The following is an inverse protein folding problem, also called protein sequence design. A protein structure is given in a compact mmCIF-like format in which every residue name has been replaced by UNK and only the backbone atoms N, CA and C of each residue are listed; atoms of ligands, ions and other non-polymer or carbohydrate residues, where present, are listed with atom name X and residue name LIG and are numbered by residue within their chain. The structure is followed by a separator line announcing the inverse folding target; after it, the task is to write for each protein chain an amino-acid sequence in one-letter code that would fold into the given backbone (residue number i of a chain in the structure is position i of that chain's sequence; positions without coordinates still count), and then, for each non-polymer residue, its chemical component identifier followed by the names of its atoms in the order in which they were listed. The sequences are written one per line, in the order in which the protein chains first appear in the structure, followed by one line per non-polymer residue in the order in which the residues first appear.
data_IF_617491803160
#
_entry.id   IF_617491803160
#
_cell.length_a   1.000
_cell.length_b   1.000
_cell.length_c   1.000
_cell.angle_alpha   90.00
_cell.angle_beta   90.00
_cell.angle_gamma   90.00
#
_symmetry.space_group_name_H-M   'P 1'
#
loop_
_entity.id
_entity.type
_entity.pdbx_description
1 polymer ?
#
# COMPACT_ATOMS: atom_id res chain seq x y z
N UNK A 1 8.58 -3.12 -16.95
CA UNK A 1 8.31 -2.22 -16.68
C UNK A 1 9.43 -1.41 -15.99
N UNK A 2 9.83 -1.52 -15.00
CA UNK A 2 10.91 -0.48 -14.56
C UNK A 2 12.43 0.02 -14.70
N UNK A 3 12.61 -1.46 -16.41
CA UNK A 3 14.29 -1.19 -17.40
C UNK A 3 14.03 -1.21 -18.24
N UNK A 4 14.39 0.11 -18.86
CA UNK A 4 14.41 0.24 -20.28
C UNK A 4 14.86 -1.31 -21.15
N UNK A 5 15.96 -2.04 -20.71
CA UNK A 5 16.50 -3.20 -21.31
C UNK A 5 14.83 -4.72 -21.05
N UNK A 6 14.17 -4.03 -20.71
CA UNK A 6 12.77 -4.93 -20.51
C UNK A 6 11.53 -4.74 -20.54
N UNK A 7 11.96 -4.18 -22.00
CA UNK A 7 10.50 -3.10 -22.49
C UNK A 7 10.03 -2.39 -21.39
N UNK A 8 10.89 -1.63 -20.33
CA UNK A 8 10.14 -0.36 -19.12
C UNK A 8 10.71 0.58 -19.68
N UNK A 9 10.74 1.75 -18.48
CA UNK A 9 11.21 3.02 -18.77
C UNK A 9 12.28 2.77 -17.44
N UNK A 10 13.41 3.47 -17.66
CA UNK A 10 14.29 3.56 -16.30
C UNK A 10 13.74 4.67 -15.66
N UNK A 11 14.42 4.50 -14.07
CA UNK A 11 14.11 5.44 -13.54
C UNK A 11 14.49 6.77 -13.35
N UNK A 12 13.96 8.41 -13.07
CA UNK A 12 14.80 9.24 -13.00
C UNK A 12 15.18 9.33 -11.60
N UNK A 13 16.22 10.49 -11.66
CA UNK A 13 16.95 10.52 -10.50
C UNK A 13 15.93 10.14 -8.74
N UNK A 14 16.65 8.82 -8.49
CA UNK A 14 15.80 8.72 -7.29
C UNK A 14 16.11 9.43 -5.84
N UNK A 15 16.84 10.24 -5.88
CA UNK A 15 17.48 11.01 -4.87
C UNK A 15 16.76 12.39 -5.25
N UNK A 16 15.72 12.64 -6.34
CA UNK A 16 14.99 14.10 -6.43
C UNK A 16 13.61 13.23 -6.76
N UNK A 17 13.05 12.63 -7.26
CA UNK A 17 12.00 12.08 -7.79
C UNK A 17 11.39 10.84 -7.25
N UNK A 18 10.09 11.06 -7.06
CA UNK A 18 9.32 9.90 -7.09
C UNK A 18 9.30 9.52 -8.12
N UNK A 19 9.52 8.22 -8.28
CA UNK A 19 8.93 7.85 -9.91
C UNK A 19 7.75 6.60 -9.83
N UNK A 20 6.79 6.72 -10.56
CA UNK A 20 5.61 6.33 -10.80
C UNK A 20 5.71 5.62 -11.84
N UNK A 21 5.64 4.16 -11.94
CA UNK A 21 5.20 3.29 -13.24
C UNK A 21 3.66 3.03 -13.09
N UNK A 22 2.86 3.07 -14.28
CA UNK A 22 1.78 3.14 -15.40
C UNK A 22 1.40 1.97 -15.85
N UNK A 23 1.35 0.82 -15.66
CA UNK A 23 1.41 -0.77 -16.44
C UNK A 23 0.74 -1.75 -16.18
N UNK A 24 0.31 -2.56 -17.16
CA UNK A 24 -0.02 -3.83 -16.73
C UNK A 24 0.54 -4.67 -15.83
N UNK A 25 0.27 -5.21 -14.51
CA UNK A 25 0.39 -5.96 -14.03
C UNK A 25 0.08 -7.52 -13.89
N UNK A 26 0.98 -8.70 -13.77
CA UNK A 26 0.54 -9.63 -13.70
C UNK A 26 0.40 -10.66 -11.95
N UNK A 27 -0.82 -11.34 -12.12
CA UNK A 27 -1.58 -11.64 -10.70
C UNK A 27 -2.75 -10.28 -10.11
N UNK A 28 -3.10 -10.65 -9.13
CA UNK A 28 -4.45 -9.94 -8.76
C UNK A 28 -4.06 -8.46 -7.94
N UNK A 29 -3.33 -8.30 -8.00
CA UNK A 29 -2.30 -6.74 -7.82
C UNK A 29 -2.90 -5.51 -8.21
N UNK A 30 -3.76 -4.29 -7.52
CA UNK A 30 -3.68 -3.17 -8.15
C UNK A 30 -2.47 -2.49 -7.76
N UNK A 31 -1.23 -2.35 -7.08
CA UNK A 31 -0.02 -1.48 -7.43
C UNK A 31 1.01 -2.46 -6.71
N UNK A 32 2.19 -2.09 -6.19
CA UNK A 32 2.82 -2.11 -5.36
C UNK A 32 4.22 -1.56 -5.37
N UNK A 33 4.90 -1.05 -4.28
CA UNK A 33 5.95 -0.24 -3.93
C UNK A 33 7.35 -1.18 -3.33
N UNK A 34 8.25 -0.10 -3.45
CA UNK A 34 9.64 -0.51 -2.88
C UNK A 34 9.75 0.02 -1.52
N UNK A 35 9.63 -0.31 -0.41
CA UNK A 35 10.42 0.06 0.93
C UNK A 35 11.39 0.52 0.65
N UNK A 36 11.93 1.17 1.64
CA UNK A 36 13.13 2.33 1.36
C UNK A 36 14.25 1.48 2.18
N UNK A 37 15.40 1.36 1.49
CA UNK A 37 16.27 0.47 1.21
C UNK A 37 16.31 -1.16 1.65
N UNK A 38 14.99 -1.47 1.00
CA UNK A 38 14.66 -2.99 0.75
C UNK A 38 15.76 -3.23 -0.35
N UNK A 39 16.13 -2.82 -1.41
CA UNK A 39 16.18 -2.87 -3.15
C UNK A 39 17.50 -1.83 -3.68
N UNK A 40 17.02 -2.32 -5.33
CA UNK A 40 18.16 -1.12 -6.00
C UNK A 40 17.41 -0.07 -6.27
N UNK A 41 18.29 0.82 -6.01
CA UNK A 41 18.13 2.31 -6.69
C UNK A 41 17.58 2.52 -7.82
N UNK A 42 17.63 1.71 -8.61
CA UNK A 42 17.07 1.49 -10.31
C UNK A 42 15.50 0.89 -10.26
N UNK A 43 15.15 0.44 -9.05
CA UNK A 43 13.85 -0.17 -9.05
C UNK A 43 12.97 0.77 -7.65
N UNK A 44 13.28 1.90 -7.08
CA UNK A 44 12.84 2.76 -6.09
C UNK A 44 11.51 3.28 -6.60
N UNK A 45 10.57 3.17 -5.98
CA UNK A 45 9.24 3.87 -6.07
C UNK A 45 7.86 2.68 -6.32
N UNK A 46 6.88 3.44 -6.88
CA UNK A 46 5.86 2.89 -7.31
C UNK A 46 5.02 2.49 -8.32
N UNK A 47 4.28 1.43 -8.09
CA UNK A 47 3.97 0.73 -9.95
C UNK A 47 2.26 0.71 -9.22
N UNK A 48 1.31 0.89 -10.87
CA UNK A 48 0.05 1.16 -10.45
C UNK A 48 -0.78 0.23 -11.58
N UNK A 49 -1.55 -0.26 -11.47
CA UNK A 49 -1.78 -0.77 -12.69
C UNK A 49 -3.23 0.20 -13.23
N UNK A 50 -3.08 0.76 -14.18
CA UNK A 50 -3.95 1.50 -15.28
C UNK A 50 -5.32 1.71 -15.20
N UNK A 51 -6.20 0.70 -14.48
CA UNK A 51 -7.29 0.59 -14.28
C UNK A 51 -7.87 1.45 -12.56
N UNK A 52 -6.64 1.57 -11.64
CA UNK A 52 -6.56 1.77 -10.74
C UNK A 52 -5.72 3.24 -10.05
N UNK A 53 -5.40 3.85 -11.51
CA UNK A 53 -4.61 4.59 -11.49
C UNK A 53 -5.27 5.97 -11.60
N UNK A 54 -5.13 7.11 -10.67
CA UNK A 54 -5.98 8.21 -10.94
C UNK A 54 -7.41 7.80 -10.74
N UNK A 55 -8.59 9.22 -11.29
CA UNK A 55 -9.71 9.29 -10.58
C UNK A 55 -10.75 9.42 -11.34
N UNK A 56 -10.27 9.26 -13.15
CA UNK A 56 -10.48 9.77 -14.50
C UNK A 56 -10.48 8.69 -15.60
N UNK A 57 -11.18 8.56 -16.37
CA UNK A 57 -10.98 7.82 -17.88
C UNK A 57 -11.43 6.17 -17.54
N UNK A 58 -10.17 5.94 -17.33
CA UNK A 58 -10.18 4.09 -17.70
C UNK A 58 -10.56 3.59 -15.82
N UNK A 59 -10.25 4.56 -15.10
CA UNK A 59 -10.39 3.47 -13.99
C UNK A 59 -11.67 2.93 -13.45
N UNK A 60 -11.71 2.10 -12.74
CA UNK A 60 -12.92 0.77 -12.65
C UNK A 60 -12.76 0.67 -10.93
N UNK A 61 -14.26 0.68 -10.47
CA UNK A 61 -15.19 0.83 -9.18
C UNK A 61 -14.78 -1.26 -9.13
N UNK A 62 -14.21 -0.78 -7.56
CA UNK A 62 -14.50 0.25 -5.77
C UNK A 62 -13.22 1.08 -6.19
N UNK A 63 -11.88 0.85 -6.88
CA UNK A 63 -10.72 1.45 -6.73
C UNK A 63 -10.75 2.96 -7.71
N UNK A 64 -11.64 3.60 -7.88
CA UNK A 64 -11.61 4.26 -9.32
C UNK A 64 -11.17 5.99 -8.08
N UNK A 65 -10.94 5.74 -6.92
CA UNK A 65 -10.77 7.42 -6.28
C UNK A 65 -8.83 7.59 -5.88
N UNK A 66 -8.76 7.21 -6.70
CA UNK A 66 -6.55 7.36 -6.64
C UNK A 66 -6.34 6.64 -5.11
N UNK A 67 -6.95 5.64 -4.37
CA UNK A 67 -6.71 5.40 -3.30
C UNK A 67 -5.40 4.28 -3.65
N UNK A 68 -5.20 3.58 -4.81
CA UNK A 68 -4.22 2.76 -4.37
C UNK A 68 -2.97 3.44 -4.60
N UNK A 69 -2.71 4.43 -5.26
CA UNK A 69 -1.82 5.27 -5.72
C UNK A 69 -1.16 6.05 -3.90
N UNK A 70 -2.16 6.41 -3.39
CA UNK A 70 -1.79 6.71 -1.67
C UNK A 70 -1.57 5.83 -0.91
N UNK A 71 -2.13 4.53 -0.75
CA UNK A 71 -1.53 3.69 -0.22
C UNK A 71 0.05 3.08 -0.85
N UNK A 72 0.17 2.94 -1.70
CA UNK A 72 1.83 2.39 -2.12
C UNK A 72 2.84 3.93 -2.11
N UNK A 73 2.56 4.79 -1.59
CA UNK A 73 2.93 5.68 -1.68
C UNK A 73 3.21 5.58 0.14
N UNK A 74 2.40 5.20 0.53
CA UNK A 74 2.32 5.20 1.94
C UNK A 74 3.28 4.44 1.92
N UNK A 75 3.91 3.23 1.42
CA UNK A 75 4.75 1.73 1.87
C UNK A 75 6.27 2.34 1.74
N UNK A 76 5.97 3.24 0.15
CA UNK A 76 7.49 3.69 0.12
C UNK A 76 7.92 5.09 0.97
N UNK A 77 6.93 5.52 1.52
CA UNK A 77 7.04 6.86 2.36
C UNK A 77 7.74 5.33 4.19
N UNK A 78 7.85 4.03 4.00
CA UNK A 78 8.27 3.12 5.07
C UNK A 78 6.50 2.79 5.93
N UNK A 79 5.57 3.02 5.57
CA UNK A 79 4.31 2.28 6.36
C UNK A 79 3.59 1.30 5.70
N UNK A 80 3.80 0.35 7.22
CA UNK A 80 3.20 -0.78 6.58
C UNK A 80 2.12 -1.14 6.87
N UNK A 81 1.66 -2.43 6.14
CA UNK A 81 -0.34 -2.68 6.55
C UNK A 81 0.06 -2.50 7.98
N UNK A 82 -1.54 -1.71 8.25
CA UNK A 82 -2.26 -1.60 10.09
C UNK A 82 -2.34 -3.56 11.12
N UNK A 83 -1.99 -4.55 9.99
CA UNK A 83 -1.98 -5.53 10.58
C UNK A 83 -0.88 -6.26 10.73
N UNK A 84 -0.05 -5.41 10.38
CA UNK A 84 1.41 -5.93 10.54
C UNK A 84 1.78 -7.00 9.61
N UNK A 85 1.27 -7.15 8.41
CA UNK A 85 1.38 -8.80 7.73
C UNK A 85 1.40 -10.02 8.58
N UNK A 86 1.14 -9.92 9.70
CA UNK A 86 0.54 -10.96 10.31
C UNK A 86 -0.08 -11.67 11.62
N UNK A 87 -1.43 -10.16 11.25
CA UNK A 87 -2.09 -10.44 12.26
C UNK A 87 -1.56 -10.21 13.93
N UNK A 88 -2.53 -10.52 14.84
CA UNK A 88 -2.11 -10.23 16.29
C UNK A 88 -0.95 -11.51 16.99
N UNK A 89 -0.02 -11.39 17.09
CA UNK A 89 0.67 -9.54 17.64
C UNK A 89 1.54 -8.90 16.83
N UNK A 90 1.48 -8.97 15.60
CA UNK A 90 2.17 -8.86 14.50
C UNK A 90 2.05 -7.23 14.37
N UNK A 91 2.50 -6.14 14.04
CA UNK A 91 2.15 -4.42 14.56
C UNK A 91 2.76 -3.84 13.50
N UNK A 92 2.25 -2.47 13.06
CA UNK A 92 2.75 -2.05 11.86
C UNK A 92 3.70 -0.70 12.11
N UNK A 93 3.95 -0.96 13.41
CA UNK A 93 5.29 0.73 14.32
C UNK A 93 4.36 1.51 14.14
N UNK A 94 3.07 1.92 14.54
CA UNK A 94 2.95 3.32 14.51
C UNK A 94 2.17 3.02 15.82
N UNK A 95 2.34 3.64 16.48
CA UNK A 95 1.80 3.78 18.51
C UNK A 95 0.54 4.18 18.29
N UNK A 96 0.05 4.90 17.20
CA UNK A 96 -2.04 5.30 17.34
C UNK A 96 -2.34 4.92 16.48
N UNK A 97 -2.07 3.58 15.64
CA UNK A 97 -2.47 2.87 14.74
C UNK A 97 -3.22 1.41 15.90
N UNK A 98 -4.90 1.09 15.89
CA UNK A 98 -4.61 -0.06 16.55
C UNK A 98 -4.57 -1.08 16.55
N UNK A 99 -4.10 -2.35 17.09
CA UNK A 99 -3.32 -3.30 16.38
C UNK A 99 -4.97 -3.98 15.91
N UNK A 100 -4.28 -4.84 14.44
CA UNK A 100 -5.48 -5.39 13.21
C UNK A 100 -4.82 -7.04 13.37
N UNK A 101 -5.73 -7.28 13.60
CA UNK A 101 -5.90 -9.27 12.33
C UNK A 101 -5.07 -9.29 11.42
N UNK A 102 -6.12 -8.76 10.92
CA UNK A 102 -6.30 -8.81 9.74
C UNK A 102 -6.37 -7.33 8.59
N UNK A 103 -6.53 -7.56 6.86
CA UNK A 103 -7.35 -6.35 6.03
C UNK A 103 -8.57 -6.09 6.42
N UNK A 104 -8.89 -5.50 6.44
CA UNK A 104 -10.43 -4.58 6.36
C UNK A 104 -10.98 -4.85 4.37
N UNK A 105 -11.90 -5.37 3.96
CA UNK A 105 -12.45 -5.65 2.55
C UNK A 105 -13.50 -4.35 2.38
N UNK A 106 -14.00 -4.03 1.23
CA UNK A 106 -15.20 -3.48 0.74
C UNK A 106 -14.71 -1.69 2.06
N UNK A 107 -16.53 -1.41 2.34
CA UNK A 107 -16.59 -0.62 3.18
C UNK A 107 -17.34 -1.10 5.23
N UNK A 108 -16.29 -1.06 5.63
CA UNK A 108 -16.73 -1.88 6.89
C UNK A 108 -17.35 -1.38 7.33
N UNK A 109 -18.28 -1.53 8.93
CA UNK A 109 -19.56 -1.16 9.41
C UNK A 109 -18.28 -0.45 10.54
N UNK A 110 -18.78 0.68 11.21
CA UNK A 110 -18.01 1.20 12.39
C UNK A 110 -18.99 0.71 13.19
N UNK A 111 -18.25 0.11 15.15
CA UNK A 111 -16.92 -0.17 14.91
C UNK A 111 -16.68 -1.68 14.24
N UNK A 112 -15.16 -2.01 13.97
CA UNK A 112 -14.79 -2.71 13.81
C UNK A 112 -14.21 -3.07 14.81
N UNK A 113 -14.18 -3.96 15.42
CA UNK A 113 -13.21 -4.66 16.47
C UNK A 113 -12.39 -5.62 15.98
N UNK A 114 -11.16 -5.41 15.74
CA UNK A 114 -9.79 -6.52 15.51
C UNK A 114 -8.87 -6.43 16.91
N UNK A 115 -8.92 -7.82 16.67
CA UNK A 115 -7.90 -8.45 17.69
C UNK A 115 -8.61 -7.97 19.70
N UNK A 116 -9.53 -8.97 19.85
CA UNK A 116 -9.94 -9.14 20.97
C UNK A 116 -8.72 -9.47 21.79
N UNK A 117 -8.24 -8.89 23.56
CA UNK A 117 -8.14 -9.68 24.48
C UNK A 117 -9.07 -9.55 25.50
N UNK A 118 -8.84 -10.82 25.78
CA UNK A 118 -10.09 -11.36 26.86
C UNK A 118 -10.42 -10.27 28.05
N UNK A 119 -9.79 -9.18 28.45
CA UNK A 119 -9.71 -8.04 29.30
C UNK A 119 -9.16 -6.64 29.31
N UNK A 120 -9.60 -6.16 28.15
CA UNK A 120 -9.71 -5.14 27.57
C UNK A 120 -11.03 -4.43 27.31
N UNK A 121 -11.85 -3.51 28.09
CA UNK A 121 -13.13 -3.08 27.98
C UNK A 121 -13.39 -2.42 26.86
N UNK A 122 -12.35 -1.72 25.95
CA UNK A 122 -12.75 -0.80 24.73
C UNK A 122 -11.30 -0.80 24.14
N UNK A 123 -11.44 -1.17 22.92
CA UNK A 123 -9.83 -1.07 22.32
C UNK A 123 -9.54 0.00 22.13
N UNK A 124 -8.51 0.88 22.78
CA UNK A 124 -8.01 2.08 22.92
C UNK A 124 -7.25 2.33 21.88
N UNK A 125 -8.45 3.26 21.01
CA UNK A 125 -7.42 4.72 20.43
C UNK A 125 -6.74 5.31 21.60
N UNK A 126 -5.67 5.40 21.22
CA UNK A 126 -4.87 6.32 22.19
C UNK A 126 -4.56 7.73 21.25
#
# INVERSE_FOLDING_TARGET
MKLSNRGGIDIANPKKYLNIWVCNLSRDILGYAQFPGMGPDATNGVVVRPTFFGTTEIVRAPFNKGRTTTHEVAHWLNLQHIWGDGGCPYDDRVADTPVSNDRNHGCARYPTVQCRYDNEPYGLYK
#
